data_IF_398488386989
#
_entry.id   IF_398488386989
#
_cell.length_a   1.000
_cell.length_b   1.000
_cell.length_c   1.000
_cell.angle_alpha   90.00
_cell.angle_beta   90.00
_cell.angle_gamma   90.00
#
_symmetry.space_group_name_H-M   'P 1'
#
loop_
_entity.id
_entity.type
_entity.pdbx_description
1 polymer ?
#
# COMPACT_ATOMS: atom_id res chain seq x y z
N UNK A 1 82.69 -28.17 26.13
CA UNK A 1 82.85 -27.13 26.84
C UNK A 1 81.65 -27.13 28.00
N UNK A 2 81.85 -27.13 29.39
CA UNK A 2 81.20 -26.41 30.52
C UNK A 2 80.04 -27.46 30.78
N UNK A 3 79.67 -28.17 31.21
CA UNK A 3 78.83 -28.51 32.68
C UNK A 3 78.00 -27.54 33.22
N UNK A 4 76.86 -27.71 33.51
CA UNK A 4 76.23 -27.50 34.46
C UNK A 4 74.73 -27.82 35.03
N UNK A 5 74.37 -28.74 35.56
CA UNK A 5 73.13 -30.01 36.31
C UNK A 5 72.53 -28.90 37.30
N UNK A 6 71.50 -29.22 38.56
CA UNK A 6 70.78 -30.01 37.87
C UNK A 6 69.79 -29.05 38.85
N UNK A 7 68.21 -29.23 39.44
CA UNK A 7 66.76 -29.39 40.18
C UNK A 7 66.90 -28.43 41.69
N UNK A 8 65.82 -28.62 42.07
CA UNK A 8 65.49 -27.96 43.64
C UNK A 8 63.39 -28.07 43.79
N UNK A 9 63.36 -29.14 44.57
CA UNK A 9 61.92 -28.87 44.77
C UNK A 9 61.55 -28.71 46.44
N UNK A 10 60.63 -27.91 47.03
CA UNK A 10 60.55 -27.95 48.92
C UNK A 10 59.89 -27.46 48.87
N UNK A 11 58.21 -27.05 49.63
CA UNK A 11 57.56 -26.67 50.43
C UNK A 11 58.48 -26.40 51.70
N UNK A 12 57.06 -26.14 52.78
CA UNK A 12 56.18 -25.35 52.90
C UNK A 12 56.04 -24.52 53.93
N UNK A 13 55.20 -23.36 54.40
CA UNK A 13 55.35 -22.73 55.99
C UNK A 13 53.42 -22.43 56.22
N UNK A 14 53.01 -22.44 57.26
CA UNK A 14 52.37 -22.08 57.73
C UNK A 14 52.33 -21.22 58.80
N UNK A 15 51.37 -20.67 60.16
CA UNK A 15 50.60 -20.69 60.53
C UNK A 15 49.96 -18.84 60.68
N UNK A 16 48.44 -19.48 60.88
CA UNK A 16 47.92 -18.35 61.73
C UNK A 16 48.15 -17.23 61.93
N UNK A 17 46.81 -16.05 61.89
CA UNK A 17 46.01 -15.68 63.07
C UNK A 17 44.68 -14.93 62.74
N UNK A 18 43.78 -15.16 63.68
CA UNK A 18 42.20 -15.23 63.81
C UNK A 18 41.32 -13.76 63.68
N UNK A 19 40.93 -13.12 63.48
CA UNK A 19 40.09 -11.81 64.05
C UNK A 19 38.24 -11.84 63.46
N UNK A 20 37.38 -11.97 64.54
CA UNK A 20 35.53 -12.41 63.96
C UNK A 20 35.29 -10.87 63.76
N UNK A 21 34.33 -10.98 62.68
CA UNK A 21 33.22 -10.33 63.28
C UNK A 21 31.94 -10.33 62.49
N UNK A 22 30.71 -10.90 63.86
CA UNK A 22 29.39 -11.28 63.60
C UNK A 22 28.64 -10.38 62.84
N UNK A 23 28.11 -10.85 61.74
CA UNK A 23 26.85 -10.15 61.28
C UNK A 23 25.21 -10.09 62.12
N UNK A 24 24.93 -8.75 61.83
CA UNK A 24 23.31 -8.22 62.31
C UNK A 24 22.70 -9.21 61.66
N UNK A 25 21.79 -9.54 62.44
CA UNK A 25 20.18 -10.37 62.58
C UNK A 25 19.22 -9.75 61.10
N UNK A 26 19.28 -10.09 59.75
CA UNK A 26 18.40 -10.37 59.39
C UNK A 26 16.90 -10.91 59.67
N UNK A 27 15.45 -10.60 60.17
CA UNK A 27 14.53 -10.80 60.13
C UNK A 27 14.14 -11.83 59.16
N UNK A 28 13.48 -13.09 59.49
CA UNK A 28 13.13 -14.01 58.52
C UNK A 28 11.37 -13.66 58.04
N UNK A 29 11.42 -13.26 57.17
CA UNK A 29 9.99 -13.26 56.18
C UNK A 29 9.35 -14.72 56.14
N UNK A 30 8.05 -14.74 56.65
CA UNK A 30 7.36 -16.27 56.22
C UNK A 30 7.16 -16.10 54.83
N UNK A 31 7.51 -17.87 54.53
CA UNK A 31 7.07 -18.68 53.25
C UNK A 31 5.95 -18.13 52.64
N UNK A 32 5.39 -17.54 51.77
CA UNK A 32 3.97 -17.60 50.72
C UNK A 32 3.96 -19.01 49.96
N UNK A 33 2.87 -19.42 50.96
CA UNK A 33 2.72 -20.37 49.68
C UNK A 33 2.28 -20.64 48.14
N UNK A 34 3.07 -21.18 47.34
CA UNK A 34 2.84 -21.14 45.92
C UNK A 34 1.29 -21.32 44.95
N UNK A 35 1.21 -20.16 44.59
CA UNK A 35 0.25 -19.87 43.63
C UNK A 35 -0.06 -20.89 42.80
N UNK A 36 -1.27 -22.00 43.01
CA UNK A 36 -1.69 -23.18 41.75
C UNK A 36 -1.97 -22.26 40.28
N UNK A 37 -0.55 -22.37 39.75
CA UNK A 37 -0.95 -22.15 38.07
C UNK A 37 -1.58 -23.29 37.73
N UNK A 38 -3.35 -22.41 37.46
CA UNK A 38 -4.21 -23.33 36.57
C UNK A 38 -3.49 -23.12 35.28
N UNK A 39 -3.14 -24.22 34.60
CA UNK A 39 -2.83 -24.12 33.03
C UNK A 39 -4.48 -24.45 32.39
N UNK A 40 -5.05 -23.58 32.02
CA UNK A 40 -6.31 -23.49 31.17
C UNK A 40 -5.58 -24.14 29.65
N UNK A 41 -6.86 -24.95 29.66
CA UNK A 41 -5.79 -25.92 28.54
C UNK A 41 -6.23 -24.99 27.20
N UNK A 42 -5.13 -24.87 26.52
CA UNK A 42 -5.04 -24.02 25.59
C UNK A 42 -5.89 -24.42 24.50
N UNK A 43 -6.65 -25.47 24.27
CA UNK A 43 -7.96 -25.86 23.59
C UNK A 43 -9.28 -24.90 23.93
N UNK A 44 -9.35 -24.35 24.81
CA UNK A 44 -10.62 -23.77 25.48
C UNK A 44 -10.54 -22.00 24.64
N UNK A 45 -9.43 -21.50 24.45
CA UNK A 45 -8.83 -20.28 23.94
C UNK A 45 -9.06 -20.44 22.48
N UNK A 46 -8.90 -21.39 21.65
CA UNK A 46 -9.13 -21.24 20.44
C UNK A 46 -10.36 -21.43 20.52
N UNK A 47 -11.34 -22.53 20.62
CA UNK A 47 -12.47 -22.40 20.69
C UNK A 47 -13.11 -21.51 20.84
N UNK A 48 -12.92 -20.10 21.78
CA UNK A 48 -13.94 -18.90 22.14
C UNK A 48 -13.59 -17.91 21.15
N UNK A 49 -12.39 -18.31 20.26
CA UNK A 49 -11.78 -17.19 19.36
C UNK A 49 -12.89 -17.34 18.08
N UNK A 50 -13.07 -18.44 17.85
CA UNK A 50 -13.76 -19.49 16.39
C UNK A 50 -15.40 -19.32 16.85
N UNK A 51 -15.64 -18.30 18.00
CA UNK A 51 -17.13 -17.90 18.34
C UNK A 51 -17.50 -16.80 18.21
N UNK A 52 -16.13 -15.53 18.11
CA UNK A 52 -16.35 -14.06 18.03
C UNK A 52 -16.16 -13.93 16.42
N UNK A 53 -15.75 -14.75 15.75
CA UNK A 53 -15.51 -14.53 13.86
C UNK A 53 -17.01 -15.32 13.40
N UNK A 54 -17.95 -14.06 13.10
CA UNK A 54 -18.61 -14.98 12.39
C UNK A 54 -18.14 -15.83 10.63
N UNK A 55 -18.57 -17.23 10.63
CA UNK A 55 -17.85 -17.94 9.43
C UNK A 55 -18.60 -17.13 8.18
N UNK A 56 -18.04 -15.73 8.00
CA UNK A 56 -18.80 -14.99 6.33
C UNK A 56 -17.37 -13.85 6.22
N UNK A 57 -17.04 -14.02 5.30
CA UNK A 57 -16.48 -12.21 4.40
C UNK A 57 -14.98 -12.58 4.88
N UNK A 58 -14.23 -13.40 4.56
CA UNK A 58 -13.14 -13.34 3.73
C UNK A 58 -13.18 -13.05 2.86
N UNK A 59 -13.86 -11.64 1.94
CA UNK A 59 -14.22 -11.18 0.94
C UNK A 59 -13.03 -10.44 0.29
N UNK A 60 -12.25 -10.70 -0.35
CA UNK A 60 -10.61 -10.73 -0.80
C UNK A 60 -11.19 -8.58 -1.04
N UNK A 61 -10.80 -7.96 -0.43
CA UNK A 61 -10.68 -6.70 -0.57
C UNK A 61 -9.67 -6.42 -1.78
N UNK A 62 -9.62 -4.92 -2.70
CA UNK A 62 -8.90 -5.00 -3.37
C UNK A 62 -8.20 -3.53 -3.04
N UNK A 63 -7.36 -3.16 -2.87
CA UNK A 63 -7.01 -1.62 -2.71
C UNK A 63 -6.81 -1.19 -3.27
N UNK A 64 -7.28 0.07 -3.64
CA UNK A 64 -6.38 1.36 -4.73
C UNK A 64 -5.65 2.34 -4.22
N UNK A 65 -4.19 2.32 -4.45
CA UNK A 65 -3.92 3.28 -3.72
C UNK A 65 -4.07 5.33 -4.36
N UNK A 66 -4.68 4.99 -5.48
CA UNK A 66 -5.07 6.20 -6.28
C UNK A 66 -3.91 6.97 -6.98
N UNK A 67 -3.09 5.90 -7.57
CA UNK A 67 -1.65 6.51 -8.42
C UNK A 67 -2.72 6.55 -9.68
N UNK A 68 -1.90 7.68 -10.37
CA UNK A 68 -2.76 7.63 -11.45
C UNK A 68 -2.18 6.36 -13.25
N UNK A 69 -3.33 6.17 -13.88
CA UNK A 69 -3.53 5.28 -14.55
C UNK A 69 -3.80 3.61 -13.48
N UNK A 70 -3.62 3.95 -12.60
CA UNK A 70 -4.14 2.42 -11.93
C UNK A 70 -5.24 2.12 -12.60
N UNK A 71 -5.89 0.89 -12.35
CA UNK A 71 -7.20 0.04 -12.90
C UNK A 71 -7.05 -1.50 -12.47
N UNK A 72 -8.19 -1.56 -12.37
CA UNK A 72 -8.25 -3.40 -12.11
C UNK A 72 -9.44 -3.46 -13.32
N UNK A 73 -9.45 -4.45 -13.95
CA UNK A 73 -10.39 -4.98 -15.26
C UNK A 73 -11.36 -6.13 -15.04
N UNK A 74 -12.19 -6.66 -14.88
CA UNK A 74 -13.12 -7.89 -14.19
C UNK A 74 -13.89 -7.52 -15.91
N UNK A 75 -14.47 -8.74 -15.75
CA UNK A 75 -15.37 -10.02 -17.14
C UNK A 75 -16.57 -8.85 -17.17
N UNK A 76 -17.27 -8.76 -18.53
CA UNK A 76 -18.21 -8.01 -19.18
C UNK A 76 -19.48 -7.84 -18.05
N UNK A 77 -20.22 -6.77 -17.22
CA UNK A 77 -21.27 -7.13 -16.94
C UNK A 77 -22.16 -6.28 -18.43
N UNK A 78 -23.41 -7.74 -18.52
CA UNK A 78 -24.29 -7.72 -19.43
C UNK A 78 -25.21 -6.49 -19.90
N UNK A 79 -25.81 -6.39 -20.51
CA UNK A 79 -27.15 -5.47 -21.04
C UNK A 79 -27.93 -5.13 -19.61
N UNK A 80 -27.97 -5.99 -19.17
CA UNK A 80 -28.85 -6.26 -17.48
C UNK A 80 -28.52 -6.93 -16.49
N UNK A 81 -29.08 -6.91 -15.88
CA UNK A 81 -28.83 -7.29 -14.17
C UNK A 81 -28.40 -7.01 -13.09
N UNK A 82 -27.58 -7.20 -12.29
CA UNK A 82 -27.03 -6.20 -10.95
C UNK A 82 -25.64 -7.05 -10.46
N UNK A 83 -25.05 -5.57 -10.56
CA UNK A 83 -23.77 -5.13 -9.78
C UNK A 83 -24.06 -4.84 -8.88
N UNK A 84 -22.84 -5.48 -7.61
CA UNK A 84 -22.96 -5.39 -6.20
C UNK A 84 -21.36 -5.74 -5.72
N UNK A 85 -21.25 -4.70 -5.18
CA UNK A 85 -19.82 -4.50 -4.30
C UNK A 85 -19.81 -3.50 -2.83
N UNK A 86 -18.71 -3.49 -1.56
CA UNK A 86 -18.77 -2.93 -0.74
C UNK A 86 -17.46 -1.66 -1.45
N UNK A 87 -17.60 -0.58 -0.41
CA UNK A 87 -16.92 0.27 -0.73
C UNK A 87 -16.39 1.11 0.25
N UNK A 88 -15.04 1.43 -0.04
CA UNK A 88 -14.26 2.58 1.65
C UNK A 88 -13.34 3.24 0.50
N UNK A 89 -13.75 4.57 1.05
CA UNK A 89 -13.05 5.68 0.60
C UNK A 89 -13.05 7.02 1.12
N UNK A 90 -12.06 8.09 1.25
CA UNK A 90 -12.11 9.33 1.66
C UNK A 90 -11.84 10.51 0.85
N UNK A 91 -11.94 9.80 -0.31
CA UNK A 91 -11.98 11.25 -1.84
C UNK A 91 -13.48 11.82 -2.14
N UNK A 92 -13.45 12.63 -2.51
CA UNK A 92 -14.64 13.40 -2.45
C UNK A 92 -14.84 13.35 -4.16
N UNK A 93 -13.67 13.04 -4.51
CA UNK A 93 -14.00 12.92 -6.57
C UNK A 93 -12.55 12.17 -6.81
N UNK A 94 -13.56 10.69 -7.63
CA UNK A 94 -12.50 9.95 -8.52
C UNK A 94 -13.49 8.93 -9.62
N UNK A 95 -13.08 8.35 -10.55
CA UNK A 95 -13.38 7.56 -11.20
C UNK A 95 -13.94 6.33 -10.23
N UNK A 96 -14.46 5.76 -10.43
CA UNK A 96 -14.84 4.70 -9.77
C UNK A 96 -15.10 3.19 -10.80
N UNK A 97 -16.49 3.16 -11.66
CA UNK A 97 -16.58 1.92 -12.89
C UNK A 97 -16.47 2.81 -13.95
N UNK A 98 -16.30 1.75 -14.91
CA UNK A 98 -16.23 2.24 -16.48
C UNK A 98 -16.93 1.04 -17.03
N UNK A 99 -17.60 1.35 -18.09
CA UNK A 99 -17.36 0.70 -19.07
C UNK A 99 -18.27 0.94 -20.31
N UNK A 100 -18.42 0.50 -21.56
CA UNK A 100 -18.97 1.22 -22.91
C UNK A 100 -18.87 -0.03 -23.89
N UNK A 101 -19.72 0.69 -25.06
CA UNK A 101 -19.81 -0.27 -25.93
C UNK A 101 -18.31 -0.01 -27.33
N UNK A 102 -17.35 0.52 -26.38
CA UNK A 102 -16.00 0.30 -27.56
C UNK A 102 -15.96 1.50 -28.09
N UNK A 103 -16.45 2.64 -27.67
CA UNK A 103 -16.64 4.08 -28.63
C UNK A 103 -17.21 4.45 -29.33
N UNK A 104 -18.70 4.19 -29.28
CA UNK A 104 -19.41 4.27 -30.12
C UNK A 104 -20.61 5.38 -29.58
N UNK A 105 -21.61 4.49 -28.75
CA UNK A 105 -23.32 5.55 -27.96
C UNK A 105 -23.49 5.61 -26.78
N UNK A 106 -22.64 4.11 -26.29
CA UNK A 106 -23.14 3.90 -24.97
C UNK A 106 -21.87 3.95 -23.89
N UNK A 107 -22.30 4.41 -22.92
CA UNK A 107 -21.78 4.01 -21.64
C UNK A 107 -22.41 3.97 -20.58
N UNK A 108 -21.68 3.35 -19.44
CA UNK A 108 -22.15 3.47 -18.11
C UNK A 108 -20.78 4.08 -17.30
N UNK A 109 -20.76 5.44 -16.23
CA UNK A 109 -19.66 5.54 -15.35
C UNK A 109 -20.03 5.78 -13.73
N UNK A 110 -19.07 4.92 -13.07
CA UNK A 110 -19.66 5.42 -11.79
C UNK A 110 -18.80 5.98 -11.22
N UNK A 111 -18.61 7.55 -10.63
CA UNK A 111 -17.82 8.37 -10.08
C UNK A 111 -18.23 8.86 -8.29
N UNK A 112 -17.34 8.83 -8.09
CA UNK A 112 -17.35 9.61 -6.22
C UNK A 112 -17.23 10.78 -7.07
N UNK A 113 -18.09 12.09 -6.75
CA UNK A 113 -17.95 13.43 -6.65
C UNK A 113 -18.92 13.99 -5.76
N UNK A 114 -18.33 15.10 -4.90
CA UNK A 114 -18.36 16.03 -3.55
C UNK A 114 -18.97 14.80 -2.45
N UNK A 115 -18.14 13.62 -2.61
CA UNK A 115 -18.27 12.74 -1.47
C UNK A 115 -19.38 11.95 -2.10
N UNK A 116 -20.40 11.71 -2.98
CA UNK A 116 -21.28 11.15 -3.09
C UNK A 116 -21.17 10.17 -4.29
N UNK A 117 -21.77 8.98 -4.40
CA UNK A 117 -21.44 8.29 -5.55
C UNK A 117 -22.82 9.02 -6.62
N UNK A 118 -21.92 9.48 -8.00
CA UNK A 118 -22.71 9.52 -9.04
C UNK A 118 -22.94 8.42 -10.17
N UNK A 119 -24.06 7.59 -10.56
CA UNK A 119 -23.83 6.78 -12.28
C UNK A 119 -24.11 7.95 -12.94
N UNK A 120 -23.68 7.85 -13.62
CA UNK A 120 -23.96 8.29 -15.50
C UNK A 120 -24.03 7.38 -16.46
N UNK A 121 -25.02 7.85 -17.14
CA UNK A 121 -25.29 6.62 -18.26
C UNK A 121 -25.96 6.90 -19.69
N UNK A 122 -25.48 6.61 -20.75
CA UNK A 122 -26.34 7.05 -21.90
C UNK A 122 -26.86 5.80 -22.92
N UNK A 123 -27.45 5.72 -23.59
CA UNK A 123 -27.86 5.01 -24.55
C UNK A 123 -28.17 5.36 -26.00
N UNK A 124 -27.47 4.99 -26.88
CA UNK A 124 -27.84 5.45 -28.66
C UNK A 124 -27.41 6.91 -28.77
N UNK A 125 -26.58 7.01 -27.88
CA UNK A 125 -26.10 8.65 -28.21
C UNK A 125 -27.07 9.61 -27.45
N UNK A 126 -28.03 9.10 -26.99
CA UNK A 126 -28.82 9.86 -26.01
C UNK A 126 -28.25 11.47 -25.18
N UNK A 127 -28.87 12.10 -24.49
CA UNK A 127 -28.42 12.82 -23.36
C UNK A 127 -28.49 12.19 -21.75
N UNK A 128 -27.12 11.82 -21.47
CA UNK A 128 -26.82 10.54 -20.82
C UNK A 128 -27.70 11.20 -18.77
N UNK A 129 -28.34 10.24 -18.83
CA UNK A 129 -29.37 10.11 -17.47
C UNK A 129 -28.03 9.98 -16.02
N UNK A 130 -28.19 10.81 -15.41
CA UNK A 130 -27.44 11.11 -14.21
C UNK A 130 -28.63 10.75 -12.77
N UNK A 131 -28.20 9.80 -11.81
CA UNK A 131 -28.44 9.30 -10.57
C UNK A 131 -27.39 9.22 -9.55
N UNK A 132 -28.21 10.20 -8.76
CA UNK A 132 -26.71 10.53 -7.71
C UNK A 132 -27.07 10.14 -5.97
N UNK A 133 -26.36 9.34 -5.22
CA UNK A 133 -27.11 9.45 -3.86
C UNK A 133 -27.09 10.11 -3.31
N UNK A 134 -27.85 10.05 -2.38
CA UNK A 134 -28.58 10.87 -1.53
C UNK A 134 -27.21 10.48 0.13
N UNK A 135 -26.66 10.28 0.26
CA UNK A 135 -26.17 9.78 1.24
C UNK A 135 -24.26 10.00 0.49
N UNK A 136 -23.08 10.58 1.62
CA UNK A 136 -21.88 10.97 0.68
C UNK A 136 -21.16 9.36 1.57
N UNK A 137 -20.35 9.03 0.74
CA UNK A 137 -19.59 7.70 0.73
C UNK A 137 -17.70 7.74 1.42
N UNK A 138 -17.58 9.16 1.34
CA UNK A 138 -16.21 9.32 1.52
C UNK A 138 -15.86 9.69 2.89
N UNK A 139 -16.79 9.04 3.87
CA UNK A 139 -16.52 8.82 5.62
C UNK A 139 -15.37 8.09 5.61
N UNK A 140 -14.61 7.65 5.03
CA UNK A 140 -13.59 6.39 5.44
C UNK A 140 -14.51 5.33 6.50
N UNK A 141 -15.78 4.29 5.94
CA UNK A 141 -16.04 3.49 6.02
C UNK A 141 -16.70 2.61 5.02
N UNK A 142 -17.07 1.35 5.43
CA UNK A 142 -17.49 0.55 4.32
C UNK A 142 -19.28 1.23 4.36
N UNK A 143 -19.84 1.11 2.50
CA UNK A 143 -20.54 1.13 1.87
C UNK A 143 -20.87 0.00 1.31
N UNK A 144 -22.13 -0.19 1.17
CA UNK A 144 -22.66 -1.16 0.22
C UNK A 144 -23.22 -0.66 -1.04
N UNK A 145 -22.74 -1.03 -2.37
CA UNK A 145 -23.22 -0.59 -3.08
C UNK A 145 -23.69 -1.61 -4.20
N UNK A 146 -24.82 -1.03 -4.99
CA UNK A 146 -25.78 -2.07 -5.81
C UNK A 146 -25.94 -1.41 -7.27
N UNK A 147 -25.63 -1.29 -8.21
CA UNK A 147 -26.02 -1.30 -9.71
C UNK A 147 -27.19 -2.20 -10.00
N UNK A 148 -28.10 -1.83 -10.58
CA UNK A 148 -29.15 -2.28 -11.41
C UNK A 148 -29.86 -1.95 -13.21
N UNK A 149 -29.50 -2.65 -13.69
CA UNK A 149 -29.92 -2.50 -15.34
C UNK A 149 -31.09 -2.84 -15.42
N UNK A 150 -32.08 -2.46 -16.04
CA UNK A 150 -33.38 -2.61 -16.92
C UNK A 150 -33.65 -2.06 -17.98
N UNK A 151 -32.78 -2.34 -18.96
CA UNK A 151 -33.71 -1.53 -20.87
C UNK A 151 -33.18 -0.19 -20.22
N UNK A 152 -33.75 0.90 -20.67
CA UNK A 152 -33.47 2.42 -20.24
C UNK A 152 -33.31 2.71 -18.96
N UNK A 153 -33.59 2.10 -17.91
CA UNK A 153 -33.55 2.06 -16.41
C UNK A 153 -32.00 1.57 -15.88
N UNK A 154 -31.63 2.53 -15.21
CA UNK A 154 -30.59 2.05 -14.22
C UNK A 154 -31.03 2.53 -12.57
N UNK A 155 -30.69 1.72 -11.86
CA UNK A 155 -30.86 2.38 -10.43
C UNK A 155 -29.40 2.36 -9.63
N UNK A 156 -29.07 2.81 -8.31
CA UNK A 156 -28.12 3.19 -7.87
C UNK A 156 -28.47 3.15 -6.44
N UNK A 157 -27.84 1.55 -5.91
CA UNK A 157 -28.72 1.84 -4.54
C UNK A 157 -27.49 1.66 -3.69
N UNK A 158 -27.55 2.80 -2.23
CA UNK A 158 -26.05 2.76 -0.96
C UNK A 158 -26.37 2.72 -0.05
N UNK A 159 -25.68 1.81 1.26
CA UNK A 159 -26.98 1.27 2.27
C UNK A 159 -28.19 1.05 2.64
N UNK A 160 -28.50 0.27 1.42
CA UNK A 160 -29.85 0.32 1.29
C UNK A 160 -31.29 1.80 0.53
N UNK A 161 -30.05 2.72 0.46
CA UNK A 161 -30.96 3.58 -0.35
C UNK A 161 -30.99 3.39 -1.58
N UNK A 162 -31.77 3.39 -2.20
CA UNK A 162 -31.83 3.08 -4.02
C UNK A 162 -32.95 4.45 -4.25
N UNK A 163 -32.11 4.95 -5.90
CA UNK A 163 -32.33 6.03 -6.64
C UNK A 163 -32.47 5.22 -7.98
N UNK A 164 -33.60 5.66 -8.56
CA UNK A 164 -33.26 5.38 -10.22
C UNK A 164 -33.68 6.41 -11.05
N UNK A 165 -33.01 6.23 -12.48
CA UNK A 165 -32.74 7.17 -13.54
C UNK A 165 -33.37 6.36 -14.68
N UNK A 166 -33.69 7.19 -15.97
CA UNK A 166 -34.38 6.45 -17.00
C UNK A 166 -33.71 7.77 -17.98
N UNK A 167 -32.79 7.00 -18.82
CA UNK A 167 -32.54 7.79 -20.33
C UNK A 167 -33.22 7.72 -21.38
N UNK A 168 -33.74 9.15 -21.92
CA UNK A 168 -34.59 9.17 -22.52
C UNK A 168 -33.67 8.60 -24.44
N UNK A 169 -33.86 7.67 -24.68
CA UNK A 169 -32.78 6.89 -26.25
C UNK A 169 -34.07 6.19 -26.83
N UNK A 170 -33.64 6.21 -27.85
CA UNK A 170 -34.57 5.57 -28.93
C UNK A 170 -34.52 4.15 -28.81
N UNK A 171 -33.16 3.75 -28.45
CA UNK A 171 -33.13 1.77 -28.00
C UNK A 171 -33.24 1.37 -26.99
N UNK A 172 -34.08 0.12 -26.66
CA UNK A 172 -34.61 -0.19 -25.60
C UNK A 172 -33.50 -1.07 -24.38
N UNK A 173 -32.14 -1.25 -25.08
CA UNK A 173 -31.28 -1.39 -24.21
C UNK A 173 -29.83 -1.10 -24.68
N UNK A 174 -28.47 -1.15 -23.35
CA UNK A 174 -27.63 -0.69 -24.04
C UNK A 174 -26.03 -1.73 -24.48
N UNK A 175 -25.69 -1.34 -25.19
CA UNK A 175 -25.06 -2.32 -26.18
C UNK A 175 -23.54 -1.98 -25.13
N UNK A 176 -22.91 -3.53 -25.11
CA UNK A 176 -21.62 -3.76 -24.28
C UNK A 176 -20.45 -3.80 -25.14
N UNK A 177 -19.57 -3.62 -25.26
CA UNK A 177 -18.35 -3.72 -26.14
C UNK A 177 -17.28 -3.78 -25.13
N UNK A 178 -16.88 -2.65 -23.74
CA UNK A 178 -15.64 -2.92 -23.66
C UNK A 178 -16.30 -4.72 -21.96
N UNK A 179 -14.52 -4.43 -20.94
CA UNK A 179 -14.93 -4.81 -20.24
C UNK A 179 -15.28 -3.96 -18.85
N UNK A 180 -15.49 -4.58 -17.44
CA UNK A 180 -15.70 -3.42 -16.69
C UNK A 180 -15.01 -2.96 -16.02
N UNK A 181 -14.21 -1.91 -16.04
CA UNK A 181 -13.32 -1.22 -15.46
C UNK A 181 -13.91 -0.89 -14.19
N UNK A 182 -12.40 -0.40 -12.94
CA UNK A 182 -12.68 -0.60 -11.83
C UNK A 182 -11.53 0.34 -10.98
N UNK A 183 -11.71 1.50 -10.40
CA UNK A 183 -10.94 2.58 -10.01
C UNK A 183 -9.99 3.34 -11.11
N UNK A 184 -9.64 2.86 -12.33
CA UNK A 184 -9.45 3.69 -13.16
C UNK A 184 -9.55 3.40 -14.45
N UNK A 185 -9.01 4.09 -15.72
CA UNK A 185 -9.26 2.90 -16.90
C UNK A 185 -7.47 3.06 -17.31
N UNK A 186 -7.33 2.10 -18.78
CA UNK A 186 -5.49 1.92 -18.72
C UNK A 186 -4.86 3.17 -19.46
N UNK A 187 -4.00 3.65 -19.33
CA UNK A 187 -3.59 5.25 -19.98
C UNK A 187 -3.38 4.78 -21.06
N UNK A 188 -3.42 3.92 -21.91
CA UNK A 188 -2.63 3.30 -23.20
C UNK A 188 -3.60 3.43 -23.95
N UNK A 189 -5.27 3.25 -23.47
CA UNK A 189 -6.46 3.21 -24.32
C UNK A 189 -6.69 4.31 -25.24
N UNK A 190 -7.10 4.10 -26.49
CA UNK A 190 -7.12 5.35 -27.31
C UNK A 190 -8.92 5.79 -26.88
N UNK A 191 -8.51 6.90 -27.31
CA UNK A 191 -9.56 8.01 -27.02
C UNK A 191 -10.70 7.29 -28.04
N UNK A 192 -10.29 7.04 -29.24
CA UNK A 192 -11.53 6.29 -30.13
C UNK A 192 -12.43 5.32 -29.76
N UNK A 193 -11.43 4.85 -28.55
CA UNK A 193 -12.19 3.53 -27.96
C UNK A 193 -12.86 3.49 -26.23
N UNK A 194 -13.11 4.98 -26.46
CA UNK A 194 -13.65 5.14 -25.32
C UNK A 194 -15.03 6.33 -25.91
N UNK A 195 -15.70 5.31 -25.22
CA UNK A 195 -17.34 6.16 -25.19
C UNK A 195 -17.49 7.87 -24.94
N UNK A 196 -17.23 7.43 -23.89
CA UNK A 196 -16.93 8.95 -22.88
C UNK A 196 -15.45 9.08 -23.08
N UNK A 197 -14.84 9.93 -23.84
CA UNK A 197 -13.53 9.68 -23.28
C UNK A 197 -12.60 11.04 -22.37
N UNK A 198 -13.85 12.00 -22.40
CA UNK A 198 -13.24 12.81 -20.54
C UNK A 198 -13.15 11.67 -19.80
N UNK A 199 -13.53 10.49 -19.39
CA UNK A 199 -13.00 9.91 -18.63
C UNK A 199 -11.84 9.24 -17.93
N UNK A 200 -10.77 9.54 -19.68
CA UNK A 200 -9.44 9.25 -19.04
C UNK A 200 -8.68 10.22 -18.30
N UNK A 201 -9.20 11.75 -18.09
CA UNK A 201 -9.04 12.69 -17.11
C UNK A 201 -9.26 13.20 -16.11
N UNK A 202 -10.31 11.78 -15.40
CA UNK A 202 -11.15 11.75 -14.14
C UNK A 202 -9.75 11.22 -13.08
N UNK A 203 -9.94 11.78 -11.86
CA UNK A 203 -9.06 11.48 -10.77
C UNK A 203 -8.77 10.30 -10.44
N UNK A 204 -7.76 8.98 -10.56
CA UNK A 204 -8.26 7.50 -10.03
C UNK A 204 -8.54 7.47 -8.73
N UNK A 205 -9.34 6.42 -8.06
CA UNK A 205 -10.33 6.45 -6.95
C UNK A 205 -8.95 5.91 -5.99
N UNK A 206 -9.54 6.44 -4.60
CA UNK A 206 -8.60 5.80 -4.02
C UNK A 206 -9.43 5.65 -2.60
N UNK A 207 -8.86 3.77 -2.61
CA UNK A 207 -9.84 3.38 -1.03
C UNK A 207 -9.66 2.01 -1.47
N UNK A 208 -10.67 1.39 -0.94
CA UNK A 208 -11.07 -0.35 -1.37
C UNK A 208 -12.00 -0.64 -1.56
N UNK A 209 -12.08 -1.48 -2.33
CA UNK A 209 -13.43 -2.28 -3.25
C UNK A 209 -13.68 -3.67 -3.07
N UNK A 210 -14.47 -4.37 -2.23
CA UNK A 210 -14.17 -5.51 -1.84
C UNK A 210 -15.69 -5.86 -2.72
N UNK A 211 -15.86 -7.88 -2.36
CA UNK A 211 -17.29 -8.51 -2.75
C UNK A 211 -17.39 -8.17 -3.74
N UNK A 212 -16.57 -7.61 -5.34
CA UNK A 212 -17.68 -7.16 -6.68
C UNK A 212 -18.10 -8.83 -7.26
N UNK A 213 -19.33 -8.86 -7.22
CA UNK A 213 -20.60 -9.65 -7.65
C UNK A 213 -21.41 -9.14 -9.13
N UNK A 214 -21.26 -9.70 -10.03
CA UNK A 214 -22.47 -9.75 -11.03
C UNK A 214 -23.49 -10.63 -10.69
N UNK A 215 -24.46 -9.90 -10.26
CA UNK A 215 -25.99 -11.00 -9.91
C UNK A 215 -25.29 -11.97 -8.19
N UNK A 216 -25.27 -12.69 -8.36
CA UNK A 216 -24.93 -13.74 -7.39
C UNK A 216 -23.29 -14.21 -7.47
N UNK A 217 -22.73 -13.90 -8.48
CA UNK A 217 -21.07 -14.63 -9.00
C UNK A 217 -20.62 -13.93 -8.30
N UNK A 218 -19.22 -14.36 -7.63
CA UNK A 218 -18.23 -13.40 -8.00
C UNK A 218 -17.43 -12.76 -9.14
N UNK A 219 -17.52 -11.74 -9.72
CA UNK A 219 -16.86 -10.94 -10.58
C UNK A 219 -15.39 -11.80 -10.78
N UNK A 220 -15.28 -12.03 -12.22
CA UNK A 220 -14.05 -12.72 -12.86
C UNK A 220 -13.11 -11.64 -12.80
N UNK A 221 -11.50 -11.55 -11.96
CA UNK A 221 -10.70 -10.43 -12.50
C UNK A 221 -9.65 -10.91 -13.48
N UNK A 222 -9.97 -9.94 -14.39
CA UNK A 222 -9.31 -9.99 -15.65
C UNK A 222 -7.81 -9.40 -16.30
N UNK A 223 -7.53 -8.75 -14.83
CA UNK A 223 -6.72 -8.40 -15.08
C UNK A 223 -6.30 -6.87 -13.75
N UNK A 224 -5.40 -6.55 -13.00
CA UNK A 224 -5.06 -5.39 -12.64
C UNK A 224 -3.67 -4.34 -12.22
N UNK A 225 -3.40 -3.32 -12.13
CA UNK A 225 -2.28 -2.90 -12.45
C UNK A 225 -1.36 -2.87 -10.69
N UNK A 226 -0.42 -3.95 -10.81
CA UNK A 226 -0.13 -3.73 -9.52
C UNK A 226 1.23 -3.06 -8.98
N UNK A 227 1.77 -2.14 -10.15
CA UNK A 227 2.46 -1.05 -10.17
C UNK A 227 2.06 -0.09 -8.80
N UNK A 228 1.07 0.13 -8.11
CA UNK A 228 0.34 0.88 -7.59
C UNK A 228 0.82 0.48 -6.22
N UNK A 229 0.14 -0.75 -5.52
CA UNK A 229 0.45 -1.08 -4.09
C UNK A 229 1.56 -1.09 -3.88
N UNK A 230 3.03 -1.17 -4.38
CA UNK A 230 4.16 -0.48 -3.96
C UNK A 230 5.20 -0.15 -5.14
N UNK A 231 5.38 0.82 -5.40
CA UNK A 231 5.95 1.34 -6.62
C UNK A 231 7.28 0.32 -6.82
N UNK A 232 7.57 -0.39 -7.69
CA UNK A 232 8.23 -1.47 -7.63
C UNK A 232 9.67 -0.86 -8.16
N UNK A 233 9.43 0.11 -9.13
CA UNK A 233 9.83 0.65 -9.63
C UNK A 233 10.72 1.94 -9.13
N UNK A 234 11.98 1.93 -8.47
CA UNK A 234 12.38 3.63 -8.00
C UNK A 234 12.37 4.52 -8.38
N UNK A 235 13.18 5.40 -8.74
CA UNK A 235 13.79 6.80 -9.31
C UNK A 235 13.03 7.00 -10.76
N UNK A 236 11.66 7.04 -10.69
CA UNK A 236 10.88 7.34 -11.82
C UNK A 236 10.44 5.85 -12.53
N UNK A 237 11.40 5.25 -12.55
CA UNK A 237 11.41 4.24 -13.61
C UNK A 237 9.54 4.34 -13.42
N UNK A 238 9.17 3.37 -15.20
CA UNK A 238 8.25 3.32 -15.81
C UNK A 238 7.35 1.85 -15.32
N UNK A 239 6.74 0.70 -14.65
CA UNK A 239 6.19 -0.03 -14.15
C UNK A 239 5.17 -0.69 -15.13
N UNK A 240 5.43 -1.30 -15.69
CA UNK A 240 4.54 -2.29 -16.96
C UNK A 240 4.73 -3.74 -16.44
N UNK A 241 3.34 -4.36 -16.70
CA UNK A 241 3.17 -5.93 -16.23
C UNK A 241 3.77 -6.29 -17.60
N UNK A 242 3.99 -7.77 -17.34
CA UNK A 242 4.94 -9.02 -18.10
C UNK A 242 4.43 -10.31 -17.60
N UNK A 243 3.16 -11.08 -18.00
CA UNK A 243 2.79 -12.61 -17.28
C UNK A 243 2.21 -11.86 -16.03
N UNK A 244 1.80 -10.81 -15.65
CA UNK A 244 1.48 -10.67 -14.58
C UNK A 244 2.50 -10.24 -13.06
N UNK A 245 3.91 -10.18 -13.82
CA UNK A 245 4.63 -9.77 -12.76
C UNK A 245 5.13 -8.14 -13.08
N UNK A 246 5.29 -7.14 -12.31
CA UNK A 246 5.99 -6.12 -12.37
C UNK A 246 6.98 -5.65 -13.13
N UNK A 247 7.47 -5.11 -13.99
CA UNK A 247 8.65 -4.83 -14.77
C UNK A 247 9.52 -3.78 -15.23
N UNK A 248 10.08 -2.81 -14.60
CA UNK A 248 10.43 -1.89 -14.61
C UNK A 248 11.40 -1.38 -16.07
N UNK A 249 10.91 -0.29 -16.45
CA UNK A 249 11.78 0.56 -17.58
C UNK A 249 12.45 1.84 -17.09
N UNK A 250 13.54 1.44 -16.90
CA UNK A 250 14.44 2.81 -16.00
C UNK A 250 15.05 3.67 -17.14
N UNK A 251 14.69 3.62 -18.29
CA UNK A 251 15.31 4.74 -19.79
C UNK A 251 15.14 6.19 -18.99
N UNK A 252 16.24 6.51 -19.36
CA UNK A 252 15.84 7.69 -19.05
C UNK A 252 15.88 8.58 -17.55
N UNK A 253 16.00 7.57 -16.02
CA UNK A 253 16.25 7.64 -15.02
C UNK A 253 17.55 7.71 -14.55
N UNK A 254 18.96 7.33 -15.25
CA UNK A 254 20.04 6.92 -14.57
C UNK A 254 20.25 6.25 -13.75
N UNK A 255 19.12 5.28 -13.80
CA UNK A 255 19.29 3.76 -12.61
C UNK A 255 19.39 2.76 -13.62
N UNK A 256 19.82 1.69 -12.88
CA UNK A 256 19.56 0.51 -13.57
C UNK A 256 19.01 -0.78 -13.08
N UNK A 257 18.79 -1.97 -13.25
CA UNK A 257 18.61 -3.22 -12.36
C UNK A 257 16.69 -3.38 -12.44
N UNK A 258 16.33 -4.42 -12.12
CA UNK A 258 14.73 -5.23 -12.38
C UNK A 258 13.93 -3.66 -11.90
N UNK A 259 14.24 -2.56 -11.28
CA UNK A 259 13.50 -2.24 -10.24
C UNK A 259 14.20 -0.56 -10.15
N UNK A 260 14.98 -0.40 -10.89
CA UNK A 260 15.62 0.96 -11.07
C UNK A 260 16.41 1.83 -9.77
N UNK A 261 16.77 0.29 -9.30
CA UNK A 261 17.40 1.17 -7.93
C UNK A 261 18.58 1.14 -7.83
N UNK A 262 19.66 0.76 -8.59
CA UNK A 262 20.94 0.53 -9.13
C UNK A 262 21.17 2.33 -9.79
N UNK A 263 22.30 3.00 -9.03
CA UNK A 263 22.56 4.16 -9.69
C UNK A 263 23.60 3.40 -11.15
N UNK A 264 23.27 3.90 -12.30
CA UNK A 264 24.72 3.56 -13.37
C UNK A 264 25.66 5.44 -12.83
N UNK A 265 26.32 5.10 -12.18
CA UNK A 265 28.02 5.87 -12.18
C UNK A 265 27.92 6.51 -13.59
N UNK A 266 27.61 7.75 -13.59
CA UNK A 266 27.33 8.50 -14.94
C UNK A 266 28.39 7.83 -15.78
N UNK A 267 27.97 7.38 -17.45
CA UNK A 267 28.80 7.27 -18.08
C UNK A 267 29.72 8.16 -18.78
N UNK A 268 31.00 7.96 -18.43
CA UNK A 268 31.91 7.98 -19.18
C UNK A 268 32.02 9.43 -20.00
N UNK A 269 32.02 10.42 -20.30
CA UNK A 269 32.49 11.48 -21.01
C UNK A 269 34.00 10.96 -20.98
N UNK A 270 34.71 10.68 -22.07
CA UNK A 270 35.98 10.33 -22.23
C UNK A 270 36.48 12.12 -21.92
N UNK A 271 36.90 12.29 -21.33
CA UNK A 271 37.84 13.85 -21.52
C UNK A 271 38.97 13.50 -21.58
N UNK A 272 40.35 13.50 -22.26
CA UNK A 272 41.66 13.32 -22.46
C UNK A 272 42.13 13.41 -21.32
N UNK A 273 43.03 12.97 -21.19
CA UNK A 273 44.26 12.66 -20.23
C UNK A 273 44.89 14.05 -19.68
N UNK A 274 44.25 13.81 -17.78
CA UNK A 274 45.02 14.76 -17.16
C UNK A 274 44.63 14.02 -16.02
N UNK A 275 46.19 14.01 -15.55
CA UNK A 275 46.51 13.43 -14.32
C UNK A 275 45.70 14.24 -13.00
N UNK A 276 45.38 13.69 -12.32
CA UNK A 276 45.66 13.84 -10.80
C UNK A 276 45.20 12.85 -9.84
N UNK A 277 46.01 12.33 -8.98
CA UNK A 277 45.20 11.43 -7.95
C UNK A 277 44.56 11.55 -6.88
N UNK A 278 43.53 11.39 -6.30
CA UNK A 278 42.62 11.74 -4.91
C UNK A 278 41.45 11.00 -5.54
N UNK A 279 41.76 9.42 -4.32
CA UNK A 279 41.03 8.52 -3.85
C UNK A 279 40.09 9.14 -2.64
N UNK A 280 38.75 9.07 -2.60
CA UNK A 280 38.01 9.35 -1.72
C UNK A 280 36.83 8.08 -1.59
N UNK A 281 37.24 6.73 -1.13
CA UNK A 281 36.23 5.77 -0.58
C UNK A 281 35.79 6.18 0.61
N UNK A 282 34.17 5.45 0.89
CA UNK A 282 33.73 4.89 2.23
C UNK A 282 33.71 5.74 3.19
N UNK A 283 31.87 5.91 3.09
CA UNK A 283 31.82 6.11 4.38
C UNK A 283 31.12 7.11 5.51
N UNK A 284 29.77 8.34 5.12
CA UNK A 284 28.97 7.92 6.19
C UNK A 284 27.46 8.74 5.53
N UNK A 285 26.19 8.22 6.17
CA UNK A 285 25.27 9.07 5.68
C UNK A 285 24.33 8.28 6.28
N UNK A 286 24.29 8.20 7.68
CA UNK A 286 22.87 8.33 8.72
C UNK A 286 22.54 9.28 9.21
N UNK A 287 21.52 9.47 8.51
CA UNK A 287 20.09 10.47 9.21
C UNK A 287 20.50 12.10 9.64
N UNK A 288 19.34 12.82 8.82
CA UNK A 288 19.29 13.95 9.65
C UNK A 288 20.46 15.41 9.46
N UNK A 289 19.32 16.53 8.33
CA UNK A 289 19.63 17.88 8.47
C UNK A 289 20.25 18.35 7.34
N UNK A 290 19.08 19.28 6.52
CA UNK A 290 19.57 20.56 5.83
C UNK A 290 19.97 21.00 7.19
N UNK A 291 21.08 21.80 7.22
CA UNK A 291 21.35 23.50 7.47
C UNK A 291 23.00 24.14 6.97
N UNK A 292 22.27 25.42 6.36
CA UNK A 292 23.38 26.10 5.47
C UNK A 292 24.38 26.62 6.22
N UNK A 293 25.54 26.34 5.43
CA UNK A 293 26.91 27.27 5.44
C UNK A 293 28.01 26.75 6.41
N UNK A 294 28.83 26.42 5.51
CA UNK A 294 30.54 26.18 6.36
C UNK A 294 31.48 27.31 6.61
N UNK A 295 31.65 26.88 7.96
CA UNK A 295 33.37 28.15 8.66
C UNK A 295 33.72 26.89 9.61
N UNK A 296 35.35 26.58 9.07
CA UNK A 296 35.99 25.93 9.72
C UNK A 296 36.26 26.65 11.02
N UNK A 297 36.83 25.19 11.80
CA UNK A 297 37.72 24.97 12.74
C UNK A 297 37.92 23.61 13.02
N UNK A 298 39.40 24.36 12.73
CA UNK A 298 40.39 22.49 13.03
C UNK A 298 40.80 22.59 14.67
N UNK A 299 40.59 21.90 15.38
CA UNK A 299 40.80 21.63 17.06
C UNK A 299 41.43 19.97 17.12
N UNK A 300 42.75 20.30 17.09
CA UNK A 300 43.54 19.54 17.77
C UNK A 300 43.15 18.97 19.26
N UNK A 301 43.01 17.86 19.89
CA UNK A 301 43.58 17.22 20.76
C UNK A 301 43.64 18.32 22.25
N UNK A 302 42.93 17.34 23.23
CA UNK A 302 43.08 16.82 24.93
C UNK A 302 43.01 18.54 25.53
N UNK A 303 42.22 18.71 26.52
CA UNK A 303 41.81 18.54 27.82
C UNK A 303 40.26 18.59 28.11
N UNK A 304 39.57 18.05 29.07
CA UNK A 304 38.53 18.28 29.73
C UNK A 304 39.16 19.25 31.02
N UNK A 305 38.33 20.05 30.91
CA UNK A 305 38.66 20.99 32.18
C UNK A 305 37.27 21.64 32.67
N UNK A 306 36.31 21.13 33.54
CA UNK A 306 35.43 22.37 33.97
C UNK A 306 34.16 23.09 33.67
N UNK A 307 33.19 22.42 33.73
CA UNK A 307 31.90 22.99 34.38
C UNK A 307 31.80 23.98 34.41
N UNK A 308 31.20 25.36 34.24
CA UNK A 308 30.15 26.41 34.88
C UNK A 308 28.98 26.88 34.35
N UNK A 309 28.06 27.27 35.35
CA UNK A 309 26.76 27.33 35.04
C UNK A 309 26.50 28.83 35.51
N UNK A 310 25.52 29.15 35.04
CA UNK A 310 24.31 30.68 34.85
C UNK A 310 25.71 31.58 33.96
N UNK A 311 25.08 33.20 33.96
CA UNK A 311 23.44 33.63 33.44
C UNK A 311 23.29 33.88 32.09
#
# INVERSE_FOLDING_TARGET
MINHNPAATLGPKTPRNSLTHRSPTVALCPDRPPIPRRRLPALAILTLCALLCPPGTSGSALEFPGTPGQWARYGRWGSGGRLSFSLKTNVSRALLLYMDDGGNCDFLELLVAEGRLRLRFAIACAEPAVVASASAVNDGRWHSVMLSRRGREAALAVDGETLAGVVRSKRAEMAVGSDLFVGGIPPDVRLSALTLSTVKYEAPFRGWVAELRVGEEPAVLLGRRRCAQHPPCAHGGRCALRRGEPQCDCAGTGHSGPFCGEGEGAGGVLWGAGLWGGGCGSDCCGVRGCGSDCCGVVVVGCRVVGWWLWV
#
